data_IF_859024436942
#
_entry.id   IF_859024436942
#
_cell.length_a   1.000
_cell.length_b   1.000
_cell.length_c   1.000
_cell.angle_alpha   90.00
_cell.angle_beta   90.00
_cell.angle_gamma   90.00
#
_symmetry.space_group_name_H-M   'P 1'
#
loop_
_entity.id
_entity.type
_entity.pdbx_description
1 polymer ?
#
# COMPACT_ATOMS: atom_id res chain seq x y z
N UNK A 1 -20.93 4.16 -10.86
CA UNK A 1 -21.22 3.48 -9.13
C UNK A 1 -21.18 4.58 -8.14
N UNK A 2 -21.97 4.30 -7.24
CA UNK A 2 -22.11 5.53 -6.04
C UNK A 2 -21.17 5.27 -4.74
N UNK A 3 -20.68 4.03 -4.95
CA UNK A 3 -19.53 3.83 -4.12
C UNK A 3 -18.00 3.72 -4.58
N UNK A 4 -17.75 4.22 -5.62
CA UNK A 4 -16.35 4.18 -6.99
C UNK A 4 -15.72 5.45 -6.13
N UNK A 5 -14.50 5.21 -6.34
CA UNK A 5 -13.40 6.22 -6.43
C UNK A 5 -13.40 7.30 -7.48
N UNK A 6 -12.98 8.58 -7.24
CA UNK A 6 -12.82 9.69 -8.30
C UNK A 6 -11.75 9.30 -9.11
N UNK A 7 -11.71 8.81 -10.71
CA UNK A 7 -10.61 9.03 -10.93
C UNK A 7 -10.97 9.75 -12.27
N UNK A 8 -9.70 11.00 -12.85
CA UNK A 8 -10.71 11.36 -13.89
C UNK A 8 -11.50 11.97 -13.93
N UNK A 9 -12.48 12.71 -13.01
CA UNK A 9 -13.76 13.62 -13.13
C UNK A 9 -15.12 12.12 -12.55
N UNK A 10 -14.79 11.53 -12.95
CA UNK A 10 -15.68 10.26 -13.13
C UNK A 10 -15.44 8.90 -11.67
N UNK A 11 -16.90 8.78 -11.32
CA UNK A 11 -16.64 7.58 -9.97
C UNK A 11 -16.45 6.59 -11.13
N UNK A 12 -15.29 5.31 -10.32
CA UNK A 12 -15.29 4.53 -10.97
C UNK A 12 -14.83 3.04 -9.60
N UNK A 13 -15.39 2.23 -10.45
CA UNK A 13 -14.55 0.58 -9.83
C UNK A 13 -12.15 1.00 -10.12
N UNK A 14 -12.01 1.10 -8.57
CA UNK A 14 -10.76 1.81 -8.72
C UNK A 14 -9.67 0.05 -9.08
N UNK A 15 -9.97 -0.66 -10.25
CA UNK A 15 -9.46 -1.65 -10.76
C UNK A 15 -8.00 -1.89 -10.66
N UNK A 16 -7.20 -2.76 -9.83
CA UNK A 16 -5.53 -2.06 -9.73
C UNK A 16 -4.84 -3.20 -9.66
N UNK A 17 -3.96 -3.73 -9.41
CA UNK A 17 -2.82 -4.72 -8.86
C UNK A 17 -1.75 -4.08 -8.12
N UNK A 18 -1.38 -4.86 -6.93
CA UNK A 18 -0.39 -4.73 -6.41
C UNK A 18 0.71 -5.09 -7.18
N UNK A 19 2.02 -3.90 -7.58
CA UNK A 19 3.26 -3.86 -8.05
C UNK A 19 4.33 -3.58 -6.78
N UNK A 20 4.21 -4.45 -5.86
CA UNK A 20 4.78 -4.07 -3.93
C UNK A 20 6.10 -3.78 -4.54
N UNK A 21 7.05 -4.43 -5.48
CA UNK A 21 8.30 -3.92 -5.97
C UNK A 21 8.75 -4.76 -7.48
N UNK A 22 9.83 -3.84 -7.53
CA UNK A 22 10.69 -4.69 -8.75
C UNK A 22 11.95 -5.14 -7.78
N UNK A 23 12.54 -4.63 -7.01
CA UNK A 23 13.76 -4.88 -6.26
C UNK A 23 12.98 -4.67 -4.95
N UNK A 24 12.62 -5.55 -3.60
CA UNK A 24 12.22 -5.14 -2.81
C UNK A 24 12.82 -3.95 -1.91
N UNK A 25 12.36 -3.18 -1.29
CA UNK A 25 12.47 -1.65 -0.69
C UNK A 25 13.90 -1.05 -1.45
N UNK A 26 14.22 -1.37 -2.37
CA UNK A 26 15.26 -0.91 -3.51
C UNK A 26 14.63 0.00 -4.52
N UNK A 27 13.10 -0.45 -4.77
CA UNK A 27 12.83 0.49 -6.21
C UNK A 27 12.95 2.54 -6.10
N UNK A 28 13.33 2.74 -4.79
CA UNK A 28 12.85 4.29 -4.77
C UNK A 28 14.15 4.49 -3.36
N UNK A 29 15.52 5.05 -3.79
CA UNK A 29 16.91 5.67 -3.62
C UNK A 29 17.74 4.64 -4.06
N UNK A 30 17.41 2.99 -4.17
CA UNK A 30 18.25 2.21 -4.77
C UNK A 30 19.12 1.42 -3.80
N UNK A 31 20.11 0.31 -3.99
CA UNK A 31 20.85 -0.16 -3.36
C UNK A 31 22.15 -0.47 -3.43
N UNK A 32 23.10 0.58 -3.62
CA UNK A 32 24.66 0.60 -4.45
C UNK A 32 25.08 -0.29 -3.81
N UNK A 33 24.70 -1.34 -2.73
CA UNK A 33 25.93 -2.22 -1.56
C UNK A 33 25.77 -3.67 -2.84
N UNK A 34 24.56 -3.74 -2.97
CA UNK A 34 23.79 -4.85 -4.00
C UNK A 34 23.79 -4.59 -5.39
N UNK A 35 24.40 -3.22 -5.98
CA UNK A 35 24.11 -2.71 -7.58
C UNK A 35 22.75 -2.47 -8.01
N UNK A 36 21.83 -2.48 -7.03
CA UNK A 36 20.74 -2.05 -7.35
C UNK A 36 20.62 -0.78 -7.41
N UNK A 37 19.61 -0.55 -8.78
CA UNK A 37 19.28 1.22 -9.47
C UNK A 37 17.95 1.28 -8.71
N UNK A 38 17.41 2.69 -8.39
CA UNK A 38 16.45 2.85 -8.23
C UNK A 38 15.92 3.16 -10.20
N UNK A 39 14.43 3.47 -9.87
CA UNK A 39 13.49 3.98 -10.67
C UNK A 39 14.15 5.03 -11.80
N UNK A 40 14.69 5.80 -11.15
CA UNK A 40 15.33 7.06 -12.10
C UNK A 40 16.47 6.67 -12.78
N UNK A 41 17.34 5.94 -12.42
CA UNK A 41 18.52 5.07 -12.68
C UNK A 41 18.17 4.55 -13.96
N UNK A 42 17.58 3.29 -13.53
CA UNK A 42 16.97 2.02 -14.26
C UNK A 42 15.21 1.95 -15.01
N UNK A 43 14.96 2.91 -15.40
CA UNK A 43 13.35 3.56 -15.98
C UNK A 43 12.64 2.29 -16.98
N UNK A 44 13.72 1.46 -17.90
CA UNK A 44 13.00 0.50 -18.64
C UNK A 44 12.18 -0.83 -18.17
N UNK A 45 13.04 -1.05 -16.78
CA UNK A 45 11.90 -2.35 -16.69
C UNK A 45 11.06 -1.91 -15.91
N UNK A 46 10.28 -0.89 -15.37
CA UNK A 46 9.14 -0.17 -14.44
C UNK A 46 8.25 -0.08 -15.32
N UNK A 47 9.14 0.64 -16.77
CA UNK A 47 8.00 1.01 -17.82
C UNK A 47 7.17 -0.11 -18.42
N UNK A 48 8.16 -1.30 -18.77
CA UNK A 48 7.76 -2.58 -18.89
C UNK A 48 6.54 -3.09 -18.15
N UNK A 49 6.74 -3.00 -16.87
CA UNK A 49 5.92 -3.79 -15.58
C UNK A 49 4.73 -3.04 -16.34
N UNK A 50 4.94 -1.47 -15.84
CA UNK A 50 3.65 -0.50 -15.94
C UNK A 50 2.26 -0.95 -16.96
N UNK A 51 3.46 -0.90 -18.40
CA UNK A 51 2.49 -0.82 -19.58
C UNK A 51 1.73 -2.61 -19.35
N UNK A 52 2.72 -3.66 -18.89
CA UNK A 52 2.07 -5.10 -18.99
C UNK A 52 0.88 -4.80 -17.71
N UNK A 53 0.92 -4.23 -16.62
CA UNK A 53 -0.36 -3.89 -16.02
C UNK A 53 -1.86 -3.11 -16.55
N UNK A 54 -1.24 -2.16 -17.28
CA UNK A 54 -1.93 -1.44 -17.91
C UNK A 54 -3.05 -2.49 -18.99
N UNK A 55 -2.02 -2.84 -19.49
CA UNK A 55 -2.49 -3.80 -20.95
C UNK A 55 -3.55 -4.70 -20.14
N UNK A 56 -2.95 -5.41 -18.97
CA UNK A 56 -4.32 -5.96 -18.32
C UNK A 56 -5.81 -5.90 -17.69
N UNK A 57 -5.63 -4.47 -18.15
CA UNK A 57 -6.63 -3.26 -17.75
C UNK A 57 -6.64 -2.99 -16.00
N UNK A 58 -5.45 -2.87 -15.74
CA UNK A 58 -5.35 -2.05 -14.10
C UNK A 58 -4.88 -0.79 -14.37
N UNK A 59 -6.16 0.28 -13.46
CA UNK A 59 -6.29 1.67 -13.50
C UNK A 59 -5.35 2.21 -12.38
N UNK A 60 -5.06 1.27 -11.67
CA UNK A 60 -4.34 1.81 -9.90
C UNK A 60 -3.20 0.89 -9.55
N UNK A 61 -2.30 0.81 -9.76
CA UNK A 61 -0.77 0.63 -9.48
C UNK A 61 -0.41 0.68 -7.57
N UNK A 62 -0.69 -0.16 -6.46
CA UNK A 62 0.08 -0.16 -4.98
C UNK A 62 1.12 -0.46 -5.31
N UNK A 63 2.19 0.41 -5.05
CA UNK A 63 4.14 0.36 -4.88
C UNK A 63 4.32 0.90 -3.66
N UNK A 64 5.24 0.04 -3.36
CA UNK A 64 5.86 -0.07 -2.49
C UNK A 64 7.31 0.95 -2.12
N UNK A 65 7.38 1.75 -1.23
CA UNK A 65 8.49 2.93 -1.25
C UNK A 65 9.32 2.70 -0.53
N UNK A 66 9.37 2.58 1.23
CA UNK A 66 10.26 2.05 2.33
C UNK A 66 9.76 0.73 3.36
N UNK A 67 9.82 -0.01 2.26
CA UNK A 67 8.27 -1.54 3.31
C UNK A 67 9.57 -1.65 4.60
N UNK A 68 11.22 -1.28 4.36
CA UNK A 68 12.04 -1.42 5.27
C UNK A 68 12.82 -0.34 5.04
N UNK A 69 13.63 -0.36 6.24
CA UNK A 69 14.75 1.02 5.85
C UNK A 69 16.19 0.57 5.21
N UNK A 70 15.87 -0.26 4.10
CA UNK A 70 17.21 -1.49 3.70
C UNK A 70 18.16 -0.14 2.41
N UNK A 71 17.55 0.38 1.82
CA UNK A 71 17.48 1.31 0.53
C UNK A 71 18.30 2.03 0.84
N UNK A 72 18.98 2.97 0.04
CA UNK A 72 19.81 4.04 0.00
C UNK A 72 19.07 5.15 0.32
N UNK A 73 17.31 5.31 0.03
CA UNK A 73 16.71 5.97 -0.26
C UNK A 73 16.79 6.73 1.16
N UNK A 74 16.76 6.11 2.55
CA UNK A 74 16.44 7.42 4.05
C UNK A 74 17.96 7.74 4.55
N UNK A 75 18.18 8.51 4.46
CA UNK A 75 19.63 9.10 5.47
C UNK A 75 19.16 8.53 6.55
N UNK A 76 20.12 8.69 7.64
CA UNK A 76 20.28 8.42 8.65
C UNK A 76 21.36 9.08 9.50
N UNK A 77 21.21 9.81 10.91
CA UNK A 77 22.87 9.66 11.76
C UNK A 77 22.92 8.60 12.94
N UNK A 78 24.09 9.02 13.39
CA UNK A 78 25.00 8.00 14.39
C UNK A 78 23.97 7.48 15.40
N UNK A 79 22.94 8.13 15.25
CA UNK A 79 21.78 7.60 16.49
C UNK A 79 20.39 6.69 15.90
N UNK A 80 20.35 6.20 14.68
CA UNK A 80 19.49 5.84 13.29
C UNK A 80 18.30 6.87 13.75
N UNK A 81 18.53 8.07 13.86
CA UNK A 81 17.18 8.98 13.43
C UNK A 81 17.48 9.62 11.54
N UNK A 82 16.03 9.38 11.21
CA UNK A 82 16.20 10.02 9.96
C UNK A 82 16.62 11.22 10.21
N UNK A 83 17.46 11.77 8.28
CA UNK A 83 17.88 13.04 8.44
C UNK A 83 17.58 13.60 7.10
N UNK A 84 16.68 12.65 6.18
CA UNK A 84 16.05 13.08 5.09
C UNK A 84 16.04 12.39 3.89
N UNK A 85 15.98 11.90 2.80
CA UNK A 85 15.54 11.20 1.65
C UNK A 85 16.53 11.70 0.83
N UNK A 86 17.27 11.04 0.16
CA UNK A 86 18.36 11.19 -0.78
C UNK A 86 18.06 11.40 -2.26
N UNK A 87 18.74 12.14 -2.78
CA UNK A 87 18.48 12.77 -3.80
C UNK A 87 17.68 11.98 -5.04
N UNK A 88 18.02 10.39 -5.06
CA UNK A 88 17.77 9.64 -5.78
C UNK A 88 16.19 8.96 -5.30
N UNK A 89 15.99 8.97 -3.96
CA UNK A 89 14.79 8.46 -3.95
C UNK A 89 13.32 9.94 -4.22
N UNK A 90 14.20 11.03 -3.91
CA UNK A 90 13.46 11.98 -4.40
C UNK A 90 13.29 11.79 -6.05
N UNK A 91 14.01 11.59 -6.64
CA UNK A 91 14.01 11.54 -8.50
C UNK A 91 13.30 10.18 -8.84
N UNK A 92 13.34 8.92 -7.99
CA UNK A 92 12.46 7.87 -8.20
C UNK A 92 10.54 8.06 -8.04
N UNK A 93 10.71 8.94 -7.16
CA UNK A 93 9.29 9.41 -6.70
C UNK A 93 8.50 9.74 -8.27
N UNK A 94 9.47 11.43 -8.53
CA UNK A 94 9.02 11.97 -9.72
C UNK A 94 9.21 11.06 -10.93
N UNK A 95 10.12 10.23 -10.85
CA UNK A 95 10.09 9.44 -12.15
C UNK A 95 8.91 8.27 -12.58
N UNK A 96 8.67 7.94 -11.08
CA UNK A 96 7.47 6.86 -10.87
C UNK A 96 5.98 7.47 -11.26
N UNK A 97 5.76 9.02 -11.36
CA UNK A 97 4.54 9.68 -11.49
C UNK A 97 5.08 9.99 -13.32
N UNK A 98 6.16 10.23 -13.55
CA UNK A 98 5.97 10.30 -15.08
C UNK A 98 5.84 9.45 -16.23
N UNK A 99 6.68 7.88 -14.86
CA UNK A 99 6.08 6.20 -15.88
C UNK A 99 4.65 6.15 -16.18
N UNK A 100 4.02 6.42 -14.63
CA UNK A 100 2.60 6.18 -14.54
C UNK A 100 1.85 7.28 -15.43
N UNK A 101 2.31 8.73 -15.55
CA UNK A 101 1.64 8.92 -16.54
C UNK A 101 1.80 8.83 -17.93
N UNK A 102 3.06 8.11 -18.43
CA UNK A 102 3.25 7.35 -19.83
C UNK A 102 2.44 5.97 -20.12
N UNK A 103 2.44 5.86 -19.21
CA UNK A 103 1.29 4.10 -18.64
C UNK A 103 0.02 4.67 -18.68
N UNK A 104 -0.63 5.72 -18.77
CA UNK A 104 -2.03 5.68 -18.47
C UNK A 104 -2.25 4.84 -17.17
N UNK A 105 -1.97 5.25 -16.02
CA UNK A 105 -2.09 4.74 -14.76
C UNK A 105 -2.18 5.39 -13.84
N UNK A 106 -2.59 5.55 -12.65
CA UNK A 106 -2.56 5.78 -11.49
C UNK A 106 -1.72 5.40 -10.19
N UNK A 107 -0.87 5.74 -9.53
CA UNK A 107 -0.37 5.49 -7.93
C UNK A 107 -0.76 5.54 -6.87
N UNK A 108 -0.99 4.44 -5.94
CA UNK A 108 -0.78 4.62 -4.28
C UNK A 108 0.41 4.18 -3.74
N UNK A 109 1.16 4.47 -3.63
CA UNK A 109 2.39 4.76 -3.30
C UNK A 109 2.16 3.94 -1.52
N UNK A 110 2.97 3.14 -1.02
CA UNK A 110 3.11 2.24 0.17
C UNK A 110 3.89 2.97 0.73
N UNK A 111 3.98 3.75 1.84
CA UNK A 111 5.34 4.93 2.52
C UNK A 111 5.90 3.59 3.32
N UNK A 112 5.52 2.85 4.30
CA UNK A 112 6.11 1.63 5.13
C UNK A 112 5.50 0.22 4.71
N UNK A 113 5.83 -0.35 5.88
CA UNK A 113 5.05 -1.81 5.55
C UNK A 113 5.45 -1.96 7.21
N UNK A 114 4.91 -3.29 7.77
CA UNK A 114 5.27 -3.79 9.23
C UNK A 114 6.66 -4.15 9.11
N UNK A 115 7.45 -4.64 8.28
CA UNK A 115 8.46 -5.30 7.34
C UNK A 115 9.76 -3.75 8.29
N UNK A 116 9.34 -2.95 8.23
CA UNK A 116 9.88 -1.58 9.07
C UNK A 116 9.84 -1.91 10.74
N UNK A 117 9.19 -2.97 11.34
CA UNK A 117 9.08 -3.01 12.66
C UNK A 117 10.37 -3.79 12.99
N UNK A 118 10.96 -4.68 12.48
CA UNK A 118 11.96 -5.84 12.49
C UNK A 118 13.04 -5.52 13.31
N UNK A 119 13.76 -6.27 13.95
CA UNK A 119 15.07 -5.24 14.77
C UNK A 119 15.77 -5.14 13.92
N UNK A 120 16.86 -3.76 14.42
CA UNK A 120 18.15 -3.28 13.62
C UNK A 120 18.79 -4.52 13.52
N UNK A 121 19.23 -5.03 11.82
CA UNK A 121 20.04 -5.80 11.91
C UNK A 121 21.06 -5.50 10.36
N UNK A 122 21.88 -5.94 10.69
CA UNK A 122 23.06 -5.65 9.65
C UNK A 122 23.21 -7.37 8.42
N UNK A 123 22.80 -7.58 7.17
CA UNK A 123 22.56 -8.84 6.38
C UNK A 123 23.67 -8.73 5.29
N UNK A 124 24.94 -8.82 4.62
CA UNK A 124 25.85 -8.97 3.70
C UNK A 124 25.63 -6.92 3.31
N UNK A 125 26.42 -6.52 4.48
CA UNK A 125 26.69 -5.27 4.65
C UNK A 125 25.26 -4.39 4.06
N UNK A 126 24.32 -4.81 4.29
CA UNK A 126 23.18 -3.94 4.34
C UNK A 126 22.51 -3.67 5.82
N UNK A 127 22.08 -2.55 6.24
CA UNK A 127 22.00 -2.69 7.46
C UNK A 127 20.29 -2.16 7.32
N UNK A 128 19.26 -2.85 7.94
CA UNK A 128 18.03 -2.64 7.98
C UNK A 128 18.00 -1.88 9.45
N UNK A 129 16.81 -0.79 9.58
CA UNK A 129 17.13 0.04 10.55
C UNK A 129 15.36 -0.17 11.25
N UNK A 130 15.08 -0.27 12.58
CA UNK A 130 13.89 -0.55 12.97
C UNK A 130 13.17 0.55 13.34
N UNK A 131 11.76 1.11 12.72
CA UNK A 131 11.08 2.30 12.91
C UNK A 131 10.83 2.35 14.56
N UNK A 132 10.43 1.14 14.90
CA UNK A 132 9.62 1.13 16.25
C UNK A 132 10.33 2.34 17.81
N UNK A 133 11.44 2.27 17.21
CA UNK A 133 12.03 3.42 18.06
C UNK A 133 12.13 4.43 17.97
N UNK A 134 11.49 4.96 16.83
CA UNK A 134 10.93 6.61 16.36
C UNK A 134 9.97 6.58 16.53
N UNK A 135 9.01 5.58 16.15
CA UNK A 135 7.21 5.42 16.46
C UNK A 135 7.20 5.22 18.11
N UNK A 136 7.74 5.13 19.46
CA UNK A 136 7.96 5.35 20.28
C UNK A 136 8.09 6.16 21.06
N UNK A 137 8.79 7.40 20.62
CA UNK A 137 9.71 8.55 20.96
C UNK A 137 8.81 9.55 20.16
N UNK A 138 7.97 10.74 20.88
CA UNK A 138 7.41 11.70 19.77
C UNK A 138 8.27 12.40 18.66
N UNK A 139 9.45 12.89 19.99
CA UNK A 139 10.55 13.58 19.29
C UNK A 139 10.83 13.05 18.09
N UNK A 140 11.38 11.68 18.22
CA UNK A 140 12.04 10.83 16.75
C UNK A 140 10.73 10.46 15.66
N UNK A 141 10.01 10.74 16.12
CA UNK A 141 8.43 9.84 15.36
C UNK A 141 8.42 11.64 14.43
N UNK A 142 8.36 12.52 15.37
CA UNK A 142 8.45 13.90 14.16
C UNK A 142 8.95 14.04 13.47
N UNK A 143 10.40 13.80 13.73
CA UNK A 143 11.74 13.80 12.83
C UNK A 143 11.38 12.62 11.70
N UNK A 144 11.03 11.45 11.89
CA UNK A 144 10.61 10.38 10.73
C UNK A 144 9.38 11.46 10.27
N UNK A 145 8.60 11.73 10.30
CA UNK A 145 7.60 12.44 9.62
C UNK A 145 7.71 13.45 8.69
N UNK A 146 9.23 14.59 9.44
CA UNK A 146 9.53 15.35 8.83
C UNK A 146 10.61 15.12 7.81
N UNK A 147 11.01 14.35 8.12
CA UNK A 147 12.80 14.44 7.20
C UNK A 147 12.72 12.87 6.52
N UNK A 148 11.16 12.26 6.25
CA UNK A 148 10.81 10.92 5.44
C UNK A 148 9.64 11.33 4.81
N UNK A 149 8.50 11.70 5.34
CA UNK A 149 7.06 11.30 4.65
C UNK A 149 6.70 13.11 3.83
N UNK A 150 7.18 14.24 4.87
CA UNK A 150 7.19 15.38 4.09
C UNK A 150 8.01 15.34 3.15
N UNK A 151 9.97 15.31 2.72
CA UNK A 151 10.36 15.16 1.71
C UNK A 151 9.68 14.46 0.23
N UNK A 152 9.41 13.30 0.72
CA UNK A 152 8.78 12.59 -0.06
C UNK A 152 7.54 13.08 -0.58
N UNK A 153 6.46 13.23 0.04
CA UNK A 153 5.08 14.48 0.00
C UNK A 153 5.25 15.40 -1.21
N UNK A 154 6.60 16.44 -0.67
CA UNK A 154 6.90 17.50 -1.64
C UNK A 154 7.62 17.01 -2.76
N UNK A 155 8.34 15.96 -2.92
CA UNK A 155 8.52 15.45 -4.18
C UNK A 155 7.43 15.10 -5.51
N UNK A 156 6.23 14.65 -4.85
CA UNK A 156 5.55 14.10 -5.54
C UNK A 156 4.36 15.09 -5.68
N UNK A 157 3.87 16.39 -4.96
CA UNK A 157 3.43 17.58 -5.20
C UNK A 157 4.38 18.24 -6.16
N UNK A 158 5.69 18.70 -6.54
CA UNK A 158 5.98 18.95 -7.28
C UNK A 158 6.40 18.56 -8.49
N UNK A 159 6.04 17.20 -8.87
CA UNK A 159 6.09 16.73 -10.31
C UNK A 159 4.69 16.95 -11.23
N UNK A 160 5.59 17.36 -12.33
CA UNK A 160 4.21 17.94 -13.22
C UNK A 160 3.58 16.91 -13.61
N UNK A 161 3.69 15.64 -13.20
CA UNK A 161 3.05 14.20 -13.64
C UNK A 161 1.89 14.58 -12.01
N UNK A 162 2.12 14.65 -11.20
CA UNK A 162 1.25 14.92 -9.41
C UNK A 162 0.27 14.52 -9.65
N UNK A 163 -0.94 14.75 -10.91
CA UNK A 163 -2.17 13.95 -10.93
C UNK A 163 -2.50 12.37 -10.90
N UNK A 164 -1.54 11.89 -11.15
CA UNK A 164 -1.12 10.26 -11.45
C UNK A 164 -1.20 9.95 -9.32
N UNK A 165 -0.96 10.81 -8.71
CA UNK A 165 -0.88 10.51 -7.44
C UNK A 165 -2.50 10.29 -7.09
N UNK A 166 -3.06 9.08 -7.30
CA UNK A 166 -4.41 8.78 -6.79
C UNK A 166 -4.77 8.95 -5.00
N UNK A 167 -4.25 8.56 -4.59
CA UNK A 167 -3.68 8.52 -3.14
C UNK A 167 -2.41 7.56 -2.39
N UNK A 168 -2.32 8.06 -1.00
CA UNK A 168 -1.26 7.37 -0.28
C UNK A 168 -1.52 5.90 0.53
N UNK A 169 -1.13 5.04 0.48
CA UNK A 169 -1.23 3.94 1.77
C UNK A 169 -0.15 4.31 2.69
N UNK A 170 -0.39 4.34 4.11
CA UNK A 170 0.59 4.67 4.98
C UNK A 170 1.41 4.05 5.48
N UNK A 171 0.77 2.98 5.54
CA UNK A 171 1.39 1.63 6.21
C UNK A 171 1.05 0.46 5.86
N UNK A 172 1.95 -0.50 5.55
CA UNK A 172 1.12 -1.61 5.19
C UNK A 172 1.00 -2.83 6.21
N UNK A 173 -0.16 -3.48 6.40
CA UNK A 173 -0.54 -4.19 7.92
C UNK A 173 -0.06 -4.24 9.01
N UNK A 174 0.02 -2.97 9.73
CA UNK A 174 0.66 -2.64 10.96
C UNK A 174 0.28 -3.02 12.20
N UNK A 175 -0.99 -3.92 11.76
CA UNK A 175 -1.17 -5.03 13.06
C UNK A 175 -0.88 -5.46 13.49
N UNK A 176 0.42 -6.21 12.68
CA UNK A 176 1.62 -7.64 13.00
C UNK A 176 2.66 -6.61 13.80
N UNK A 177 2.72 -5.60 14.19
CA UNK A 177 3.91 -4.83 14.97
C UNK A 177 3.02 -4.21 16.11
N UNK A 178 1.54 -4.57 16.12
CA UNK A 178 0.65 -3.58 17.08
C UNK A 178 0.48 -4.94 18.65
N UNK A 179 1.13 -4.64 19.76
CA UNK A 179 0.60 -5.02 21.05
C UNK A 179 -0.54 -4.58 21.58
N UNK A 180 -1.54 -4.92 21.63
CA UNK A 180 -2.88 -5.22 22.06
C UNK A 180 -3.54 -6.36 23.28
N UNK A 181 -4.16 -5.87 23.97
CA UNK A 181 -4.60 -6.61 25.26
C UNK A 181 -5.74 -6.37 25.65
N UNK A 182 -6.67 -7.36 25.65
CA UNK A 182 -8.09 -6.78 26.55
C UNK A 182 -9.34 -6.89 25.56
N UNK A 183 -8.96 -7.55 23.91
CA UNK A 183 -9.87 -6.99 23.15
C UNK A 183 -10.34 -8.42 22.94
N UNK A 184 -10.42 -9.09 23.57
CA UNK A 184 -10.83 -11.00 23.22
C UNK A 184 -10.29 -11.52 21.93
N UNK A 185 -10.87 -11.85 21.45
CA UNK A 185 -10.64 -12.48 20.13
C UNK A 185 -10.22 -12.08 19.41
N UNK A 186 -9.89 -10.46 19.27
CA UNK A 186 -9.65 -9.49 18.31
C UNK A 186 -8.26 -9.08 19.00
N UNK A 187 -7.92 -9.49 19.80
CA UNK A 187 -6.18 -8.75 20.34
C UNK A 187 -5.54 -8.89 19.32
N UNK A 188 -4.49 -7.87 19.43
CA UNK A 188 -3.47 -8.22 18.14
C UNK A 188 -2.29 -9.09 18.48
N UNK A 189 -1.42 -10.21 17.90
CA UNK A 189 -0.49 -10.77 18.64
C UNK A 189 0.68 -10.43 17.47
N UNK A 190 1.51 -9.42 17.81
CA UNK A 190 2.48 -8.98 17.22
C UNK A 190 3.01 -10.07 16.43
N UNK A 191 4.03 -10.58 15.45
CA UNK A 191 4.79 -11.37 14.90
C UNK A 191 5.81 -11.53 15.98
N UNK A 192 6.57 -12.77 16.01
CA UNK A 192 7.33 -12.18 17.07
C UNK A 192 9.06 -12.09 16.60
N UNK A 193 9.18 -12.13 15.29
CA UNK A 193 10.39 -11.45 14.39
C UNK A 193 9.85 -9.67 14.15
N UNK A 194 9.32 -9.13 14.85
CA UNK A 194 8.63 -7.48 14.72
C UNK A 194 8.72 -6.73 16.38
N UNK A 195 9.22 -6.23 16.47
CA UNK A 195 9.63 -4.96 17.41
C UNK A 195 8.25 -4.17 17.93
N UNK A 196 7.26 -4.42 18.53
CA UNK A 196 6.18 -3.83 18.92
C UNK A 196 5.82 -2.82 19.29
N UNK A 197 4.86 -1.87 19.01
CA UNK A 197 4.21 -0.60 19.59
C UNK A 197 3.33 -1.02 20.59
N UNK A 198 2.76 0.06 20.68
CA UNK A 198 1.05 0.30 21.03
C UNK A 198 0.46 0.85 19.89
N UNK A 199 -0.93 0.83 20.11
CA UNK A 199 -2.01 0.69 18.95
C UNK A 199 -1.94 2.28 19.48
N UNK A 200 -1.86 3.05 20.56
CA UNK A 200 -1.60 4.31 20.34
C UNK A 200 -0.65 4.91 19.98
N UNK A 201 0.46 4.33 20.05
CA UNK A 201 1.94 4.97 19.08
C UNK A 201 1.83 4.32 17.33
N UNK A 202 0.95 3.76 17.52
CA UNK A 202 0.57 3.35 15.79
C UNK A 202 -0.47 4.56 15.44
N UNK A 203 -1.44 4.80 15.83
CA UNK A 203 -2.25 5.81 15.85
C UNK A 203 -1.53 7.26 15.53
N UNK A 204 -0.94 7.77 16.63
CA UNK A 204 -0.08 8.90 16.48
C UNK A 204 0.56 8.70 14.93
N UNK A 205 1.62 7.95 14.73
CA UNK A 205 2.22 8.22 13.56
C UNK A 205 1.27 8.14 12.15
N UNK A 206 0.22 7.82 12.23
CA UNK A 206 -0.73 7.37 11.39
C UNK A 206 -0.84 8.88 10.96
N UNK A 207 -1.43 9.27 12.01
CA UNK A 207 -2.36 10.84 12.00
C UNK A 207 -1.46 12.03 11.62
N UNK A 208 0.14 11.97 12.18
CA UNK A 208 1.41 12.74 12.06
C UNK A 208 1.38 12.73 10.80
N UNK A 209 1.48 11.04 9.67
CA UNK A 209 1.77 11.36 8.32
C UNK A 209 0.68 12.18 7.71
N UNK A 210 -0.58 11.75 7.95
CA UNK A 210 -1.95 12.01 7.22
C UNK A 210 -1.75 13.46 7.13
N UNK A 211 -1.53 14.34 8.53
CA UNK A 211 -1.62 15.53 8.58
C UNK A 211 -0.71 16.76 7.36
N UNK A 212 0.66 15.69 7.09
CA UNK A 212 1.77 15.60 6.18
C UNK A 212 0.89 15.63 4.99
N UNK A 213 0.34 14.72 4.75
CA UNK A 213 -0.11 14.38 3.47
C UNK A 213 -1.51 14.84 2.61
N UNK A 214 -1.79 15.22 3.48
CA UNK A 214 -3.04 16.13 3.25
C UNK A 214 -2.71 17.38 2.95
N UNK A 215 -1.74 18.43 3.65
CA UNK A 215 -1.46 19.16 3.17
C UNK A 215 -0.71 19.17 2.14
N UNK A 216 0.40 18.13 2.03
CA UNK A 216 1.70 18.64 0.48
C UNK A 216 0.64 18.08 -1.02
N UNK A 217 -0.56 16.98 -0.70
CA UNK A 217 -0.64 17.02 -1.40
C UNK A 217 -1.96 16.42 -1.21
N UNK A 218 -3.39 17.19 -1.48
CA UNK A 218 -4.86 17.62 -0.34
C UNK A 218 -5.65 16.89 -1.85
N UNK A 219 -5.14 16.10 -2.89
CA UNK A 219 -5.98 15.76 -4.13
C UNK A 219 -6.01 14.24 -3.87
N UNK A 220 -4.84 13.96 -3.05
CA UNK A 220 -4.66 12.58 -3.06
C UNK A 220 -5.42 12.13 -1.55
N UNK A 221 -5.95 10.67 -1.84
CA UNK A 221 -6.91 9.94 -0.37
C UNK A 221 -5.48 9.43 0.15
N UNK A 222 -6.06 8.99 1.71
CA UNK A 222 -4.83 8.49 2.73
C UNK A 222 -5.74 6.87 2.98
N UNK A 223 -4.97 5.89 3.67
CA UNK A 223 -5.60 4.96 3.70
C UNK A 223 -4.39 4.09 4.32
N UNK A 224 -4.91 2.89 5.16
CA UNK A 224 -3.54 1.76 5.73
C UNK A 224 -4.53 0.41 5.18
N UNK A 225 -3.58 -0.21 4.79
CA UNK A 225 -3.34 -1.35 4.76
C UNK A 225 -4.09 -2.06 5.42
N UNK A 226 -5.00 -2.89 6.22
CA UNK A 226 -5.47 -3.64 7.03
C UNK A 226 -5.49 -4.87 6.70
N UNK A 227 -4.74 -5.60 7.77
CA UNK A 227 -4.22 -7.40 7.33
C UNK A 227 -5.66 -8.32 7.58
N UNK A 228 -6.56 -7.42 7.75
CA UNK A 228 -7.47 -8.42 8.06
C UNK A 228 -8.66 -7.75 8.42
N UNK A 229 -9.86 -7.71 8.14
CA UNK A 229 -11.65 -7.33 8.43
C UNK A 229 -11.34 -7.56 10.03
N UNK A 230 -11.23 -8.86 10.09
CA UNK A 230 -10.80 -8.95 12.04
C UNK A 230 -10.26 -7.21 13.07
N UNK A 231 -9.81 -6.71 12.17
CA UNK A 231 -8.95 -5.17 12.93
C UNK A 231 -9.83 -4.15 12.33
N UNK A 232 -11.15 -4.28 11.80
CA UNK A 232 -11.37 -2.81 10.84
C UNK A 232 -11.85 -1.91 12.55
N UNK A 233 -12.10 -2.37 13.48
CA UNK A 233 -11.89 -1.31 14.18
C UNK A 233 -10.64 -0.29 14.72
N UNK A 234 -9.49 -1.12 14.99
CA UNK A 234 -7.81 -0.45 15.01
C UNK A 234 -7.75 0.70 14.16
N UNK A 235 -8.34 1.37 13.40
CA UNK A 235 -7.77 2.81 12.71
C UNK A 235 -9.28 3.53 12.22
N UNK A 236 -9.99 2.91 12.33
CA UNK A 236 -11.74 3.17 11.52
C UNK A 236 -11.82 4.43 12.28
N UNK A 237 -11.85 4.82 13.90
CA UNK A 237 -11.63 5.93 14.31
C UNK A 237 -10.91 7.73 13.23
N UNK A 238 -9.96 7.09 12.81
CA UNK A 238 -8.76 7.84 12.21
C UNK A 238 -9.84 8.95 11.22
N UNK A 239 -9.30 9.65 10.62
CA UNK A 239 -9.76 10.45 9.42
C UNK A 239 -9.53 10.11 8.24
N UNK A 240 -8.92 9.21 8.10
CA UNK A 240 -8.62 8.37 6.57
C UNK A 240 -9.59 8.77 5.30
N UNK A 241 -9.62 8.39 4.62
CA UNK A 241 -10.51 9.06 3.36
C UNK A 241 -11.01 7.86 2.70
N UNK A 242 -10.26 6.53 2.75
CA UNK A 242 -10.23 4.95 2.19
C UNK A 242 -10.10 3.94 2.97
N UNK A 243 -11.16 2.98 3.37
CA UNK A 243 -10.84 1.64 3.99
C UNK A 243 -9.97 1.04 2.66
N UNK A 244 -8.96 -0.05 3.64
CA UNK A 244 -8.05 -0.71 2.36
C UNK A 244 -8.09 -2.26 2.98
N UNK A 245 -8.70 -3.19 3.14
CA UNK A 245 -8.73 -4.18 4.26
C UNK A 245 -7.74 -5.49 3.26
N UNK A 246 -7.20 -6.30 3.59
CA UNK A 246 -6.48 -7.53 2.66
C UNK A 246 -7.27 -8.38 3.34
N UNK A 247 -7.47 -9.56 2.49
CA UNK A 247 -7.96 -10.78 2.80
C UNK A 247 -6.82 -11.90 2.02
N UNK A 248 -6.76 -13.21 2.88
CA UNK A 248 -6.49 -14.29 2.46
C UNK A 248 -6.80 -15.14 3.00
N UNK A 249 -7.11 -16.45 2.42
CA UNK A 249 -7.68 -17.54 2.82
C UNK A 249 -8.22 -18.15 4.63
N UNK A 250 -7.33 -17.76 5.44
CA UNK A 250 -7.75 -17.90 6.81
C UNK A 250 -8.67 -17.08 7.09
N UNK A 251 -7.99 -15.28 6.64
CA UNK A 251 -9.05 -14.72 7.00
C UNK A 251 -10.97 -14.29 6.37
N UNK A 252 -10.82 -15.00 5.04
CA UNK A 252 -12.15 -15.15 4.27
C UNK A 252 -13.13 -16.62 5.51
N UNK A 253 -12.30 -17.15 6.31
CA UNK A 253 -13.03 -18.35 7.10
C UNK A 253 -13.81 -17.38 8.42
N UNK A 254 -13.57 -16.67 8.45
CA UNK A 254 -14.22 -15.85 9.31
C UNK A 254 -14.78 -14.44 9.28
N UNK A 255 -14.46 -13.78 8.10
CA UNK A 255 -14.79 -12.52 7.24
C UNK A 255 -15.22 -12.80 6.10
N UNK A 256 -15.64 -13.09 5.53
CA UNK A 256 -15.93 -13.69 4.25
C UNK A 256 -15.75 -12.42 3.10
N UNK A 257 -15.14 -12.63 1.89
CA UNK A 257 -15.24 -11.53 0.60
C UNK A 257 -16.76 -11.50 0.24
N UNK A 258 -17.89 -12.11 0.84
CA UNK A 258 -19.19 -12.28 0.03
C UNK A 258 -19.61 -10.93 1.22
N UNK A 259 -19.20 -10.22 2.28
CA UNK A 259 -19.97 -9.41 2.69
C UNK A 259 -19.46 -8.16 2.17
N UNK A 260 -20.90 -7.49 3.00
CA UNK A 260 -20.53 -5.79 2.54
C UNK A 260 -19.50 -5.10 3.27
N UNK A 261 -18.90 -4.55 2.77
CA UNK A 261 -17.73 -3.52 3.83
C UNK A 261 -18.18 -2.97 4.89
N UNK A 262 -19.56 -2.74 5.50
CA UNK A 262 -20.07 -2.38 6.79
C UNK A 262 -20.62 -3.08 7.52
N UNK A 263 -20.67 -4.83 6.79
CA UNK A 263 -21.04 -5.85 7.86
C UNK A 263 -19.30 -6.53 8.43
N UNK A 264 -18.59 -5.41 7.40
CA UNK A 264 -17.31 -6.08 8.32
C UNK A 264 -17.04 -4.86 8.98
N UNK A 265 -17.57 -4.13 9.69
CA UNK A 265 -17.10 -3.11 10.51
C UNK A 265 -16.42 -2.00 9.89
N UNK A 266 -16.24 -1.78 8.65
CA UNK A 266 -16.05 -0.65 7.63
C UNK A 266 -17.11 0.39 8.18
N UNK A 267 -16.96 1.60 8.40
CA UNK A 267 -17.91 3.23 8.09
C UNK A 267 -18.37 3.09 6.62
N UNK A 268 -19.37 3.05 6.49
CA UNK A 268 -20.48 2.95 5.33
C UNK A 268 -19.99 4.50 4.60
N UNK A 269 -19.95 5.48 5.04
CA UNK A 269 -19.16 6.70 4.59
C UNK A 269 -17.64 6.83 3.95
N UNK A 270 -17.26 6.01 3.93
CA UNK A 270 -16.29 5.51 3.15
C UNK A 270 -15.84 4.81 2.23
N UNK A 271 -15.36 4.93 1.10
CA UNK A 271 -15.02 3.96 0.28
C UNK A 271 -14.04 2.78 0.66
N UNK A 272 -13.93 1.74 0.51
CA UNK A 272 -13.35 0.54 0.71
C UNK A 272 -12.88 -0.70 -0.65
N UNK A 273 -11.42 -0.48 -0.71
CA UNK A 273 -10.77 -0.91 -1.64
C UNK A 273 -10.68 -2.53 -1.02
N UNK A 274 -10.67 -3.37 -1.66
CA UNK A 274 -9.83 -4.53 -0.95
C UNK A 274 -8.41 -4.42 -1.85
N UNK A 275 -7.40 -4.22 -0.88
CA UNK A 275 -6.14 -3.83 -0.83
C UNK A 275 -5.01 -4.79 -1.45
N UNK A 276 -5.35 -6.18 -0.75
CA UNK A 276 -4.57 -7.63 -0.95
C UNK A 276 -5.48 -8.68 -0.80
N UNK A 277 -5.38 -9.24 -2.09
CA UNK A 277 -6.01 -10.90 -2.45
C UNK A 277 -5.20 -11.59 -3.16
N UNK A 278 -5.21 -12.95 -3.37
CA UNK A 278 -4.41 -13.50 -4.51
C UNK A 278 -4.78 -13.41 -5.72
N UNK A 279 -3.97 -12.79 -7.01
CA UNK A 279 -3.79 -12.99 -8.08
C UNK A 279 -3.78 -14.75 -8.90
N UNK A 280 -5.10 -15.26 -8.79
CA UNK A 280 -4.68 -16.36 -8.93
C UNK A 280 -6.00 -17.14 -9.39
N UNK A 281 -5.95 -18.36 -10.27
CA UNK A 281 -6.94 -19.47 -10.82
C UNK A 281 -7.92 -20.36 -10.17
N UNK A 282 -6.73 -19.91 -9.19
CA UNK A 282 -7.28 -21.37 -8.00
C UNK A 282 -8.55 -21.13 -7.31
N UNK A 283 -9.14 -21.68 -6.51
CA UNK A 283 -9.91 -21.16 -4.94
C UNK A 283 -8.90 -21.01 -3.86
N UNK A 284 -9.57 -19.65 -3.59
CA UNK A 284 -9.14 -18.48 -2.51
C UNK A 284 -8.96 -19.57 -1.52
N UNK A 285 -9.94 -20.20 -0.55
CA UNK A 285 -9.70 -21.18 0.56
C UNK A 285 -10.30 -22.17 0.18
N UNK A 286 -9.19 -23.22 0.65
CA UNK A 286 -9.17 -24.46 1.00
C UNK A 286 -11.14 -25.42 0.85
N UNK A 287 -11.55 -24.67 1.46
CA UNK A 287 -13.08 -25.15 1.98
C UNK A 287 -14.45 -24.78 0.94
N UNK A 288 -13.80 -24.04 -0.41
CA UNK A 288 -15.00 -23.87 -1.68
C UNK A 288 -14.31 -23.80 -2.71
N UNK A 289 -14.57 -24.84 -3.33
CA UNK A 289 -13.80 -25.08 -5.00
C UNK A 289 -14.46 -24.29 -5.87
N UNK A 290 -15.13 -22.76 -5.57
CA UNK A 290 -16.29 -21.83 -6.47
C UNK A 290 -15.44 -20.46 -5.98
N UNK A 291 -14.90 -20.16 -4.99
CA UNK A 291 -13.97 -19.15 -4.61
C UNK A 291 -13.02 -18.89 -5.81
N UNK A 292 -13.50 -18.89 -7.44
CA UNK A 292 -12.51 -18.16 -8.29
C UNK A 292 -12.04 -17.11 -7.95
N UNK A 293 -11.27 -16.49 -8.29
CA UNK A 293 -11.13 -15.02 -9.15
C UNK A 293 -11.85 -14.38 -9.78
N UNK A 294 -12.87 -14.36 -10.39
CA UNK A 294 -14.30 -14.17 -10.98
C UNK A 294 -15.04 -14.09 -10.07
N UNK A 295 -15.47 -15.15 -9.33
CA UNK A 295 -16.68 -14.76 -8.21
C UNK A 295 -16.13 -13.94 -7.12
N UNK A 296 -15.13 -13.80 -6.95
CA UNK A 296 -14.55 -13.00 -5.78
C UNK A 296 -14.47 -11.33 -6.16
N UNK A 297 -14.15 -11.16 -7.80
CA UNK A 297 -14.16 -9.99 -8.19
C UNK A 297 -15.45 -9.44 -8.42
N UNK A 298 -16.13 -10.69 -8.73
CA UNK A 298 -18.22 -9.83 -8.77
C UNK A 298 -18.87 -9.74 -7.61
N UNK A 299 -17.62 -10.40 -6.55
CA UNK A 299 -18.59 -10.46 -5.17
C UNK A 299 -18.43 -9.11 -4.60
N UNK A 300 -17.16 -8.44 -4.75
CA UNK A 300 -17.27 -7.62 -4.37
C UNK A 300 -17.35 -5.84 -5.29
N UNK A 301 -17.81 -6.47 -7.00
CA UNK A 301 -18.06 -5.30 -7.59
C UNK A 301 -19.72 -5.28 -6.80
N UNK A 302 -20.53 -6.32 -6.47
CA UNK A 302 -22.08 -6.39 -6.49
C UNK A 302 -22.40 -5.46 -5.42
N UNK A 303 -21.26 -6.47 -3.79
CA UNK A 303 -21.42 -5.78 -2.75
C UNK A 303 -21.10 -4.26 -2.50
N UNK A 304 -20.69 -3.29 -3.39
CA UNK A 304 -20.73 -1.82 -3.06
C UNK A 304 -18.76 -2.14 -2.61
N UNK A 305 -17.93 -2.53 -2.87
CA UNK A 305 -16.65 -2.31 -2.84
C UNK A 305 -16.52 -1.16 -4.32
N UNK A 306 -15.20 0.00 -3.53
CA UNK A 306 -14.78 1.12 -4.51
C UNK A 306 -13.89 0.82 -5.44
N UNK A 307 -12.97 -0.81 -5.49
CA UNK A 307 -12.11 -1.12 -5.51
C UNK A 307 -11.59 -2.41 -5.69
N UNK A 308 -10.31 -2.79 -6.25
CA UNK A 308 -9.69 -4.16 -5.84
C UNK A 308 -8.34 -4.48 -6.68
N UNK A 309 -7.15 -4.53 -5.92
CA UNK A 309 -5.79 -4.77 -5.67
C UNK A 309 -5.32 -6.11 -5.64
N UNK A 310 -5.06 -7.09 -6.80
CA UNK A 310 -4.73 -8.42 -6.38
C UNK A 310 -3.33 -8.59 -6.16
N UNK A 311 -3.13 -9.30 -5.29
CA UNK A 311 -1.27 -9.58 -4.85
C UNK A 311 -0.99 -10.55 -6.07
N UNK A 312 0.19 -10.51 -6.33
CA UNK A 312 1.00 -9.36 -6.83
C UNK A 312 1.58 -9.19 -8.47
N UNK A 313 1.66 -8.75 -9.16
CA UNK A 313 2.18 -8.86 -10.21
C UNK A 313 3.44 -9.15 -11.16
N UNK A 314 4.75 -9.16 -9.99
CA UNK A 314 5.97 -10.19 -10.40
C UNK A 314 5.96 -11.55 -10.41
N UNK A 315 4.90 -11.83 -8.61
CA UNK A 315 5.05 -13.35 -8.72
C UNK A 315 4.32 -14.01 -9.57
N UNK A 316 2.91 -13.57 -9.89
CA UNK A 316 1.94 -13.89 -10.58
C UNK A 316 1.29 -13.08 -11.98
N UNK A 317 2.44 -12.66 -12.74
CA UNK A 317 2.48 -12.21 -13.63
C UNK A 317 1.16 -13.24 -15.00
N UNK A 318 1.30 -14.21 -15.60
CA UNK A 318 0.89 -15.20 -15.63
C UNK A 318 -0.91 -15.16 -16.00
N UNK A 319 -0.85 -14.68 -14.26
CA UNK A 319 -2.33 -14.60 -13.78
C UNK A 319 -3.12 -12.74 -14.48
N UNK A 320 -1.93 -11.99 -14.90
CA UNK A 320 -2.85 -11.07 -15.23
C UNK A 320 -4.18 -10.84 -16.40
N UNK A 321 -3.90 -11.82 -17.32
CA UNK A 321 -5.28 -12.02 -17.98
C UNK A 321 -6.74 -12.23 -17.59
N UNK A 322 -6.46 -12.94 -15.88
CA UNK A 322 -7.75 -12.59 -14.80
C UNK A 322 -8.54 -11.46 -14.64
N UNK A 323 -7.03 -10.40 -14.52
CA UNK A 323 -7.74 -9.30 -14.49
C UNK A 323 -8.33 -8.10 -15.53
N UNK A 324 -7.87 -9.01 -16.84
CA UNK A 324 -8.40 -8.17 -18.04
C UNK A 324 -9.99 -8.84 -18.34
N UNK A 325 -10.52 -10.10 -18.01
CA UNK A 325 -11.14 -10.58 -18.31
C UNK A 325 -12.48 -9.56 -17.56
N UNK A 326 -12.02 -9.06 -15.99
CA UNK A 326 -13.12 -8.72 -15.20
C UNK A 326 -13.14 -7.45 -15.83
N UNK A 327 -12.19 -6.30 -16.05
CA UNK A 327 -11.68 -5.15 -16.90
C UNK A 327 -12.49 -4.98 -17.82
N UNK A 328 -12.74 -5.96 -19.17
CA UNK A 328 -13.36 -5.78 -20.68
C UNK A 328 -15.04 -5.94 -19.80
N UNK A 329 -15.37 -7.09 -18.84
CA UNK A 329 -16.68 -6.97 -18.75
C UNK A 329 -17.33 -5.80 -18.15
N UNK A 330 -16.55 -5.23 -17.04
CA UNK A 330 -17.25 -4.28 -16.95
C UNK A 330 -17.29 -2.71 -17.57
N UNK A 331 -16.17 -2.77 -18.62
CA UNK A 331 -16.27 -1.99 -19.60
C UNK A 331 -15.41 -0.41 -18.76
N UNK A 332 -16.38 0.70 -19.43
CA UNK A 332 -15.74 1.93 -18.82
C UNK A 332 -16.04 2.65 -16.99
N UNK A 333 -16.67 1.03 -17.00
CA UNK A 333 -17.10 1.29 -15.14
C UNK A 333 -15.59 1.16 -14.41
N UNK A 334 -14.95 0.16 -14.77
CA UNK A 334 -13.49 -0.54 -14.46
C UNK A 334 -12.29 0.23 -15.55
N UNK A 335 -12.76 1.16 -16.19
CA UNK A 335 -11.72 1.05 -17.15
C UNK A 335 -11.52 2.77 -17.04
N UNK A 336 -10.21 3.28 -16.86
CA UNK A 336 -10.49 4.72 -17.39
C UNK A 336 -10.62 5.20 -18.20
#
# INVERSE_FOLDING_TARGET
MPTGITIGCNKRFALGVNYAWRNFSADFGGLATWSIQGVSAAPAGYAADLAAMKAAGASVIRWWVFPDFRSDGVQFDANDDPTGLSASALADMAKALELAQTAGVYLVPTIFSFDAFRPKQTTENVTVRSIAPLVKAPARRAKLVANVVTPLAKAAAASPHRARLLGWDLINEPEWAIAVSGQNSQDFTPNEELTAVSLAEMKALITEMMGVLKTETPAAFTSVGWAAAKWSWAFTDLALDVNQPHIYGWVNQYWPYTRKPAELGYPATRPTIMGEFFLQSMPFSDSNANDTFAVIMESWWTNGYAGAWPWHHRENAANLPLIKTFADAKGCQAKP
#
